data_IF_686159184432
#
_entry.id   IF_686159184432
#
_cell.length_a   1.000
_cell.length_b   1.000
_cell.length_c   1.000
_cell.angle_alpha   90.00
_cell.angle_beta   90.00
_cell.angle_gamma   90.00
#
_symmetry.space_group_name_H-M   'P 1'
#
loop_
_entity.id
_entity.type
_entity.pdbx_description
1 polymer ?
#
# COMPACT_ATOMS: atom_id res chain seq x y z
N UNK A 1 34.99 57.99 34.44
CA UNK A 1 33.93 57.19 34.55
C UNK A 1 33.56 56.63 33.40
N UNK A 2 34.00 55.51 33.18
CA UNK A 2 33.73 54.96 31.76
C UNK A 2 32.59 53.67 32.18
N UNK A 3 31.70 53.71 31.99
CA UNK A 3 30.59 52.65 31.77
C UNK A 3 30.51 51.45 30.81
N UNK A 4 31.38 50.51 30.97
CA UNK A 4 30.67 49.25 29.95
C UNK A 4 29.90 49.03 30.16
N UNK A 5 28.96 48.77 29.05
CA UNK A 5 28.12 48.67 28.59
C UNK A 5 28.04 46.80 27.87
N UNK A 6 27.61 45.91 28.91
CA UNK A 6 27.84 44.24 28.64
C UNK A 6 26.50 43.90 27.66
N UNK A 7 26.79 43.70 25.98
CA UNK A 7 25.85 43.02 25.21
C UNK A 7 25.55 41.80 25.24
N UNK A 8 24.79 41.21 26.03
CA UNK A 8 24.80 39.52 26.90
C UNK A 8 24.03 39.66 25.20
N UNK A 9 24.40 38.85 24.18
CA UNK A 9 24.02 37.81 23.03
C UNK A 9 23.63 36.53 23.63
N UNK A 10 22.22 36.33 23.30
CA UNK A 10 21.29 35.46 23.73
C UNK A 10 21.15 34.44 22.34
N UNK A 11 21.75 33.83 22.47
CA UNK A 11 21.93 32.57 20.75
C UNK A 11 21.07 31.51 21.34
N UNK A 12 19.96 31.82 20.46
CA UNK A 12 18.55 31.02 20.83
C UNK A 12 18.84 29.45 19.81
N UNK A 13 19.52 28.60 20.72
CA UNK A 13 19.48 27.46 19.60
C UNK A 13 17.83 26.83 19.35
N UNK A 14 17.46 27.25 18.20
CA UNK A 14 16.19 26.24 17.72
C UNK A 14 16.59 24.63 17.48
N UNK A 15 16.31 23.88 18.85
CA UNK A 15 15.86 22.94 18.47
C UNK A 15 15.62 22.41 17.34
N UNK A 16 15.63 21.61 15.73
CA UNK A 16 15.09 21.32 15.21
C UNK A 16 14.88 19.59 15.11
N UNK A 17 13.64 19.93 15.84
CA UNK A 17 13.04 18.28 16.21
C UNK A 17 13.08 17.31 15.04
N UNK A 18 14.07 16.30 14.80
CA UNK A 18 13.97 15.36 13.71
C UNK A 18 13.11 14.84 14.00
N UNK A 19 12.08 14.19 13.16
CA UNK A 19 11.19 12.96 13.28
C UNK A 19 11.61 11.94 13.42
N UNK A 20 11.43 11.42 14.64
CA UNK A 20 12.44 9.83 15.33
C UNK A 20 11.96 8.93 13.72
N UNK A 21 13.10 8.45 12.89
CA UNK A 21 12.78 7.56 12.18
C UNK A 21 12.02 6.12 12.57
N UNK A 22 10.76 5.83 12.77
CA UNK A 22 10.34 4.32 13.00
C UNK A 22 10.91 3.71 12.41
N UNK A 23 11.25 2.50 13.21
CA UNK A 23 11.65 1.18 12.64
C UNK A 23 10.26 0.95 11.20
N UNK A 24 10.69 0.18 10.47
CA UNK A 24 9.63 -0.35 9.53
C UNK A 24 8.88 -1.60 9.80
N UNK A 25 7.34 -1.46 10.29
CA UNK A 25 7.00 -2.60 10.95
C UNK A 25 5.90 -3.39 9.57
N UNK A 26 6.77 -4.55 9.69
CA UNK A 26 5.96 -5.84 8.89
C UNK A 26 4.64 -5.64 8.80
N UNK A 27 3.71 -5.66 7.54
CA UNK A 27 2.60 -6.14 6.96
C UNK A 27 2.36 -7.73 6.55
N UNK A 28 2.13 -7.95 7.11
CA UNK A 28 1.69 -9.93 7.22
C UNK A 28 0.50 -9.86 6.09
N UNK A 29 0.86 -10.54 4.92
CA UNK A 29 0.10 -11.00 3.83
C UNK A 29 -0.45 -12.51 3.96
N UNK A 30 -2.01 -12.77 4.00
CA UNK A 30 -2.08 -14.36 3.98
C UNK A 30 -3.84 -14.28 3.25
N UNK A 31 -3.87 -15.43 2.76
CA UNK A 31 -5.02 -15.54 2.33
C UNK A 31 -4.55 -16.06 0.40
N UNK A 32 -6.26 -15.97 -0.18
CA UNK A 32 -5.83 -15.72 -1.82
C UNK A 32 -7.16 -14.78 -2.07
N UNK A 33 -7.26 -14.09 -2.36
CA UNK A 33 -6.37 -13.23 -2.47
C UNK A 33 -5.29 -12.55 -1.54
N UNK A 34 -3.87 -12.25 -1.52
CA UNK A 34 -3.15 -12.15 -0.56
C UNK A 34 -3.79 -10.82 0.15
N UNK A 35 -4.25 -10.49 1.66
CA UNK A 35 -4.44 -9.45 2.54
C UNK A 35 -3.65 -9.31 3.81
N UNK A 36 -3.34 -7.67 4.16
CA UNK A 36 -3.08 -7.77 5.44
C UNK A 36 -3.24 -5.89 5.66
N UNK A 37 -3.44 -6.27 6.75
CA UNK A 37 -3.74 -4.58 7.24
C UNK A 37 -2.59 -4.10 8.36
N UNK A 38 -2.71 -2.77 8.36
CA UNK A 38 -1.81 -2.05 9.36
C UNK A 38 -2.54 -0.93 9.65
N UNK A 39 -1.63 -0.21 10.65
CA UNK A 39 -2.20 0.72 11.17
C UNK A 39 -1.42 1.20 12.09
N UNK A 40 -1.50 2.74 12.88
CA UNK A 40 -0.63 3.36 14.07
C UNK A 40 -1.51 4.38 14.71
N UNK A 41 -1.00 4.19 15.92
CA UNK A 41 -1.24 5.89 16.77
C UNK A 41 -0.47 7.04 16.75
N UNK A 42 -0.55 7.89 15.97
CA UNK A 42 0.33 8.83 15.84
C UNK A 42 -0.04 10.06 16.74
N UNK A 43 1.23 11.50 16.79
CA UNK A 43 0.90 12.16 17.33
C UNK A 43 1.86 13.66 16.76
N UNK A 44 1.94 14.71 16.38
CA UNK A 44 2.45 15.39 15.40
C UNK A 44 2.59 15.10 14.21
N UNK A 45 3.79 15.66 13.56
CA UNK A 45 4.52 15.22 12.33
C UNK A 45 4.82 13.28 11.99
N UNK A 46 4.54 12.51 11.47
CA UNK A 46 4.75 11.27 10.93
C UNK A 46 5.76 10.81 9.92
N UNK A 47 6.40 10.18 10.09
CA UNK A 47 6.75 9.09 8.86
C UNK A 47 6.73 8.06 9.03
N UNK A 48 5.78 7.14 8.75
CA UNK A 48 5.78 5.86 9.03
C UNK A 48 6.01 4.91 7.52
N UNK A 49 6.60 3.39 8.30
CA UNK A 49 6.99 2.89 7.37
C UNK A 49 7.08 1.60 7.57
N UNK A 50 5.94 0.70 6.49
CA UNK A 50 5.82 -0.44 6.29
C UNK A 50 6.41 -1.10 5.70
N UNK A 51 6.26 -2.70 5.96
CA UNK A 51 7.02 -3.32 4.73
C UNK A 51 6.54 -4.82 4.46
N UNK A 52 6.22 -4.67 3.41
CA UNK A 52 5.31 -6.59 3.13
C UNK A 52 6.45 -7.18 1.82
N UNK A 53 6.18 -8.27 1.76
CA UNK A 53 6.94 -8.89 0.95
C UNK A 53 6.26 -9.91 -0.08
N UNK A 54 6.21 -10.11 -1.39
CA UNK A 54 5.54 -10.75 -2.27
C UNK A 54 6.45 -11.81 -2.99
N UNK A 55 6.19 -13.11 -3.11
CA UNK A 55 6.73 -14.44 -3.66
C UNK A 55 6.78 -14.20 -4.94
N UNK A 56 5.49 -14.36 -5.53
CA UNK A 56 5.09 -13.71 -7.20
C UNK A 56 4.59 -12.52 -7.67
N UNK A 57 4.71 -11.88 -8.60
CA UNK A 57 4.34 -10.37 -9.06
C UNK A 57 2.41 -10.83 -8.83
N UNK A 58 2.36 -9.57 -8.27
CA UNK A 58 0.87 -8.99 -8.19
C UNK A 58 0.17 -8.42 -8.16
N UNK A 59 -1.02 -7.97 -8.33
CA UNK A 59 -1.90 -6.48 -8.79
C UNK A 59 -1.95 -5.92 -7.54
N UNK A 60 -1.58 -4.92 -6.67
CA UNK A 60 -1.78 -4.29 -5.50
C UNK A 60 -2.57 -3.26 -5.61
N UNK A 61 -3.76 -3.73 -4.47
CA UNK A 61 -4.73 -2.22 -4.49
C UNK A 61 -4.73 -2.01 -3.00
N UNK A 62 -5.23 -0.33 -2.39
CA UNK A 62 -4.76 -0.61 -1.00
C UNK A 62 -5.46 0.57 -0.31
N UNK A 63 -6.20 1.00 0.66
CA UNK A 63 -6.81 2.20 1.39
C UNK A 63 -6.39 1.83 3.16
N UNK A 64 -6.35 3.58 3.46
CA UNK A 64 -5.73 4.55 4.15
C UNK A 64 -6.85 5.09 4.81
N UNK A 65 -7.57 4.90 5.87
CA UNK A 65 -8.72 6.03 6.83
C UNK A 65 -8.06 6.39 7.82
N UNK A 66 -8.35 7.56 7.91
CA UNK A 66 -8.72 8.47 9.62
C UNK A 66 -9.82 9.06 10.09
N UNK A 67 -10.14 8.99 11.01
CA UNK A 67 -11.35 9.64 11.66
C UNK A 67 -11.46 10.38 12.84
N UNK A 68 -11.53 11.51 12.66
CA UNK A 68 -11.64 12.64 13.84
C UNK A 68 -13.36 12.60 14.78
N UNK A 69 -13.41 11.92 15.88
CA UNK A 69 -14.63 12.17 16.30
C UNK A 69 -14.76 13.62 17.16
N UNK A 70 -13.44 14.22 16.95
CA UNK A 70 -13.35 15.42 17.61
C UNK A 70 -13.97 16.83 16.84
N UNK A 71 -13.81 16.05 15.45
CA UNK A 71 -13.93 17.59 14.03
C UNK A 71 -12.49 17.82 13.54
N UNK A 72 -13.06 18.36 12.29
CA UNK A 72 -11.89 19.00 11.39
C UNK A 72 -11.02 20.21 12.70
N UNK A 73 -9.35 19.97 12.19
CA UNK A 73 -8.76 20.84 13.06
C UNK A 73 -8.46 20.51 14.79
N UNK A 74 -9.31 19.62 15.57
CA UNK A 74 -9.83 18.89 16.32
C UNK A 74 -8.09 17.96 17.06
N UNK A 75 -8.48 17.88 18.07
CA UNK A 75 -7.73 16.48 18.49
C UNK A 75 -7.94 15.07 17.83
N UNK A 76 -7.08 14.55 17.48
CA UNK A 76 -7.01 13.40 16.69
C UNK A 76 -7.23 13.61 15.64
N UNK A 77 -7.43 14.99 15.17
CA UNK A 77 -7.52 15.14 13.36
C UNK A 77 -6.19 14.69 12.76
N UNK A 78 -6.24 13.60 11.44
CA UNK A 78 -4.94 13.58 10.71
C UNK A 78 -5.51 13.86 9.84
N UNK A 79 -3.80 14.80 8.83
CA UNK A 79 -3.75 15.11 7.39
C UNK A 79 -2.40 14.40 6.84
N UNK A 80 -2.98 13.42 5.65
CA UNK A 80 -1.87 13.02 5.16
C UNK A 80 -0.76 13.76 4.37
N UNK A 81 -0.06 13.74 3.77
CA UNK A 81 0.57 14.79 3.03
C UNK A 81 1.53 13.70 1.87
N UNK A 82 1.47 12.28 2.19
CA UNK A 82 1.58 11.12 1.08
C UNK A 82 1.39 10.39 1.54
N UNK A 83 0.62 9.00 0.94
CA UNK A 83 0.89 7.59 0.95
C UNK A 83 1.16 7.29 -0.39
N UNK A 84 2.20 6.52 0.11
CA UNK A 84 3.32 5.84 -1.33
C UNK A 84 3.35 4.38 -1.62
N UNK A 85 3.44 3.82 -2.41
CA UNK A 85 4.10 2.29 -2.09
C UNK A 85 5.72 2.51 -3.16
N UNK A 86 6.91 2.10 -2.70
CA UNK A 86 8.20 2.71 -3.25
C UNK A 86 8.56 4.03 -3.67
N UNK A 87 7.78 4.62 -2.72
CA UNK A 87 7.88 5.73 -3.34
C UNK A 87 7.73 6.66 -4.82
N UNK A 88 6.88 5.66 -5.19
CA UNK A 88 6.59 5.73 -6.89
C UNK A 88 4.96 5.83 -7.49
N UNK A 89 3.87 4.49 -6.38
CA UNK A 89 2.64 3.95 -6.53
C UNK A 89 1.92 5.11 -5.65
N UNK A 90 1.31 6.46 -5.97
CA UNK A 90 0.97 7.41 -4.72
C UNK A 90 -0.77 7.39 -4.57
N UNK A 91 -0.96 6.48 -3.45
CA UNK A 91 -2.51 7.38 -3.33
C UNK A 91 -3.21 8.08 -3.31
N UNK A 92 -4.49 8.00 -3.86
CA UNK A 92 -5.76 9.31 -4.64
C UNK A 92 -6.59 9.70 -3.23
N UNK A 93 -6.44 10.69 -2.82
CA UNK A 93 -7.04 11.28 -1.90
C UNK A 93 -8.69 10.82 -2.46
N UNK A 94 -9.48 10.87 -1.45
CA UNK A 94 -10.80 10.01 -2.10
C UNK A 94 -11.96 10.92 -0.87
N UNK A 95 -11.43 11.61 0.03
CA UNK A 95 -11.94 12.28 1.28
C UNK A 95 -11.09 12.98 1.66
N UNK A 96 -10.96 14.07 2.26
CA UNK A 96 -10.46 14.93 3.19
C UNK A 96 -11.30 15.16 4.10
N UNK A 97 -10.87 15.84 5.05
CA UNK A 97 -11.17 16.74 6.27
C UNK A 97 -11.56 15.40 7.35
N UNK A 98 -12.56 16.12 8.34
CA UNK A 98 -12.92 14.52 9.34
C UNK A 98 -13.07 13.27 8.97
N UNK A 99 -13.10 13.06 7.96
CA UNK A 99 -12.86 11.47 7.72
C UNK A 99 -11.89 11.57 6.22
N UNK A 100 -10.80 10.89 6.30
CA UNK A 100 -10.05 11.10 5.52
C UNK A 100 -9.71 9.20 4.82
N UNK A 101 -10.32 9.67 3.57
CA UNK A 101 -9.23 8.10 2.86
C UNK A 101 -8.95 8.20 1.47
N UNK A 102 -7.84 7.65 1.71
CA UNK A 102 -7.17 7.02 0.53
C UNK A 102 -7.13 5.91 0.07
N UNK A 103 -7.06 6.13 -1.25
CA UNK A 103 -6.84 4.45 -2.47
C UNK A 103 -6.50 4.50 -2.90
N UNK A 104 -5.08 3.43 -3.07
CA UNK A 104 -4.28 2.85 -4.16
C UNK A 104 -5.29 2.68 -5.43
N UNK A 105 -5.70 3.53 -6.05
CA UNK A 105 -6.34 3.02 -7.55
C UNK A 105 -5.70 3.59 -8.87
N UNK A 106 -5.58 3.12 -10.14
CA UNK A 106 -6.15 1.92 -10.06
C UNK A 106 -4.90 0.87 -9.45
N UNK A 107 -5.08 -0.64 -9.29
CA UNK A 107 -4.46 -1.27 -8.76
C UNK A 107 -2.87 -1.05 -9.53
N UNK A 108 -1.93 -1.46 -9.01
CA UNK A 108 -0.54 -1.37 -9.28
C UNK A 108 0.04 -2.31 -9.59
N UNK A 109 0.88 -3.19 -10.50
CA UNK A 109 1.43 -4.20 -10.62
C UNK A 109 2.59 -4.04 -9.71
N UNK A 110 3.29 -4.97 -9.00
CA UNK A 110 4.01 -5.11 -8.01
C UNK A 110 4.79 -6.41 -8.35
N UNK A 111 6.05 -6.27 -8.51
CA UNK A 111 7.13 -7.34 -8.80
C UNK A 111 7.25 -8.27 -7.29
N UNK A 112 7.63 -10.00 -7.34
CA UNK A 112 8.18 -10.86 -6.58
C UNK A 112 9.00 -10.23 -5.48
N UNK A 113 9.10 -9.78 -4.57
CA UNK A 113 10.03 -8.61 -3.84
C UNK A 113 9.48 -8.21 -2.60
N UNK A 114 10.44 -7.60 -1.78
CA UNK A 114 9.90 -6.61 -0.53
C UNK A 114 9.76 -5.79 -1.26
N UNK A 115 8.23 -4.93 -0.73
CA UNK A 115 8.60 -3.50 -0.92
C UNK A 115 7.81 -2.65 -0.06
N UNK A 116 8.15 -1.36 -0.02
CA UNK A 116 7.61 -0.37 1.20
C UNK A 116 6.23 0.36 1.39
N UNK A 117 5.43 0.44 1.80
CA UNK A 117 4.20 1.43 2.07
C UNK A 117 4.89 2.60 2.70
N UNK A 118 4.96 4.07 2.51
CA UNK A 118 5.42 5.06 3.41
C UNK A 118 3.89 6.07 3.55
N UNK A 119 3.56 6.62 4.74
CA UNK A 119 2.85 7.57 5.11
C UNK A 119 3.38 8.16 5.80
N UNK A 120 3.64 9.62 5.47
CA UNK A 120 3.82 11.46 5.48
C UNK A 120 2.18 11.47 5.71
N UNK A 121 2.20 12.64 7.30
CA UNK A 121 1.38 13.08 7.55
C UNK A 121 1.50 14.06 8.90
N UNK A 122 0.25 14.57 9.02
CA UNK A 122 0.58 15.32 10.71
C UNK A 122 -0.64 15.22 11.12
N UNK A 123 -0.60 14.84 12.89
CA UNK A 123 -1.80 14.70 13.57
C UNK A 123 -1.88 15.32 14.64
N UNK A 124 -3.00 16.41 14.77
CA UNK A 124 -3.40 17.31 15.88
C UNK A 124 -3.77 16.33 17.67
N UNK A 125 -2.87 16.57 18.24
CA UNK A 125 -2.81 15.78 19.38
C UNK A 125 -2.08 14.24 19.14
N UNK A 126 -3.12 13.62 19.23
CA UNK A 126 -3.12 12.12 18.82
C UNK A 126 -3.81 11.49 18.32
N UNK A 127 -4.02 10.98 16.89
CA UNK A 127 -4.98 10.63 16.00
C UNK A 127 -4.22 9.27 16.04
N UNK A 128 -5.35 8.46 15.06
CA UNK A 128 -4.92 6.95 14.57
C UNK A 128 -5.74 6.74 13.47
N UNK A 129 -4.87 5.69 12.25
CA UNK A 129 -5.12 5.73 11.68
C UNK A 129 -5.15 4.03 11.13
N UNK A 130 -5.77 3.20 10.08
CA UNK A 130 -5.46 1.74 9.56
C UNK A 130 -5.98 1.96 8.37
N UNK A 131 -5.26 0.72 8.08
CA UNK A 131 -5.33 0.67 6.80
C UNK A 131 -5.54 -0.82 6.18
N UNK A 132 -6.17 -1.16 4.67
CA UNK A 132 -5.69 -2.64 4.30
C UNK A 132 -4.96 -2.79 2.58
N UNK A 133 -4.41 -3.72 2.49
CA UNK A 133 -3.36 -3.53 1.05
C UNK A 133 -4.21 -5.20 1.16
N UNK A 134 -4.56 -5.24 -0.52
CA UNK A 134 -4.74 -6.67 -1.15
C UNK A 134 -3.82 -6.57 -2.67
N UNK A 135 -3.60 -7.76 -2.44
CA UNK A 135 -2.28 -8.30 -3.97
C UNK A 135 -3.15 -9.79 -4.25
N UNK A 136 -3.45 -9.21 -5.78
CA UNK A 136 -4.21 -10.40 -6.49
C UNK A 136 -3.00 -10.73 -7.29
N UNK A 137 -2.82 -12.33 -7.10
CA UNK A 137 -1.50 -12.67 -8.24
C UNK A 137 -1.69 -12.75 -9.56
N UNK A 138 -0.60 -12.13 -10.76
CA UNK A 138 -0.61 -12.89 -12.30
C UNK A 138 -0.90 -13.99 -11.98
N UNK A 139 -1.61 -14.25 -12.82
CA UNK A 139 -1.28 -15.95 -13.20
C UNK A 139 -0.12 -16.23 -14.25
N UNK A 140 0.65 -16.88 -14.00
CA UNK A 140 1.63 -17.70 -14.33
C UNK A 140 1.38 -17.88 -15.86
N UNK A 141 2.10 -17.62 -16.80
CA UNK A 141 2.53 -17.95 -18.19
C UNK A 141 2.17 -19.49 -18.24
N UNK A 142 2.95 -20.64 -17.23
CA UNK A 142 3.07 -21.33 -17.36
C UNK A 142 1.45 -22.28 -17.43
N UNK A 143 0.61 -21.54 -16.54
CA UNK A 143 -0.84 -21.99 -16.48
C UNK A 143 -1.64 -21.96 -17.94
N UNK A 144 -0.96 -20.56 -18.18
CA UNK A 144 -1.91 -20.28 -19.49
C UNK A 144 -1.83 -20.98 -20.40
N UNK A 145 -0.22 -21.47 -20.67
CA UNK A 145 0.23 -22.48 -21.55
C UNK A 145 -0.47 -24.22 -21.46
N UNK A 146 -0.68 -24.42 -20.68
CA UNK A 146 -0.87 -25.85 -19.85
C UNK A 146 -2.39 -25.89 -20.31
N UNK A 147 -2.95 -24.70 -20.31
CA UNK A 147 -4.29 -24.91 -20.27
C UNK A 147 -4.70 -24.67 -21.62
N UNK A 148 -3.95 -24.36 -22.49
CA UNK A 148 -4.05 -24.09 -24.15
C UNK A 148 -3.52 -25.53 -24.35
N UNK A 149 -2.61 -26.13 -24.15
CA UNK A 149 -2.14 -27.47 -24.56
C UNK A 149 -3.51 -28.32 -23.80
N UNK A 150 -4.00 -28.56 -23.28
CA UNK A 150 -4.70 -29.10 -22.37
C UNK A 150 -6.17 -29.19 -23.44
N UNK A 151 -6.82 -28.24 -24.20
CA UNK A 151 -8.02 -27.92 -24.94
C UNK A 151 -7.24 -28.45 -25.88
N UNK A 152 -6.05 -28.39 -26.94
CA UNK A 152 -5.53 -28.60 -28.27
C UNK A 152 -5.63 -30.36 -28.10
N UNK A 153 -5.35 -30.54 -27.11
CA UNK A 153 -4.91 -31.61 -27.02
C UNK A 153 -6.58 -32.86 -26.84
N UNK A 154 -7.79 -32.09 -26.01
CA UNK A 154 -9.14 -32.63 -25.98
C UNK A 154 -9.57 -32.82 -27.62
N UNK A 155 -9.35 -31.79 -28.40
CA UNK A 155 -9.84 -30.76 -29.49
C UNK A 155 -9.38 -31.68 -30.35
N UNK A 156 -7.59 -32.17 -30.71
CA UNK A 156 -7.28 -33.34 -31.40
C UNK A 156 -8.18 -34.65 -30.94
N UNK A 157 -8.69 -35.23 -30.30
CA UNK A 157 -8.98 -36.72 -29.90
C UNK A 157 -10.28 -36.18 -30.32
N UNK A 158 -10.57 -35.29 -30.05
CA UNK A 158 -12.18 -35.49 -30.61
C UNK A 158 -12.56 -35.20 -32.01
N UNK A 159 -11.40 -34.57 -32.79
CA UNK A 159 -11.14 -34.58 -34.19
C UNK A 159 -10.92 -35.95 -34.73
N UNK A 160 -10.21 -36.74 -33.81
CA UNK A 160 -9.53 -38.18 -34.66
C UNK A 160 -10.40 -39.14 -34.16
N UNK A 161 -11.59 -38.80 -33.28
CA UNK A 161 -13.03 -39.98 -33.24
C UNK A 161 -14.12 -39.61 -34.68
N UNK A 162 -14.22 -38.68 -34.71
CA UNK A 162 -15.30 -38.67 -35.93
C UNK A 162 -14.50 -38.82 -37.37
N UNK A 163 -13.54 -38.89 -37.90
CA UNK A 163 -12.55 -39.66 -39.09
C UNK A 163 -13.40 -41.28 -38.75
N UNK A 164 -13.55 -41.97 -37.93
CA UNK A 164 -13.85 -43.45 -37.64
C UNK A 164 -14.82 -44.05 -38.19
N UNK A 165 -15.93 -42.74 -37.86
CA UNK A 165 -17.53 -42.93 -38.13
C UNK A 165 -17.82 -43.06 -39.99
N UNK A 166 -17.00 -44.42 -40.04
CA UNK A 166 -17.31 -44.48 -41.67
C UNK A 166 -18.41 -45.18 -41.64
N UNK A 167 -19.51 -44.45 -41.71
CA UNK A 167 -20.86 -45.73 -42.24
C UNK A 167 -20.86 -46.26 -43.29
N UNK A 168 -20.88 -47.70 -43.05
CA UNK A 168 -20.80 -48.94 -44.09
C UNK A 168 -22.31 -48.55 -44.10
N UNK A 169 -22.67 -48.08 -45.57
CA UNK A 169 -23.98 -48.97 -46.41
C UNK A 169 -23.84 -49.93 -46.61
N UNK A 170 -24.36 -51.01 -46.45
CA UNK A 170 -24.93 -52.21 -47.32
C UNK A 170 -25.86 -52.70 -47.72
#
# INVERSE_FOLDING_TARGET
MKTFVLAATAALAALTMTPAANAATTIVLTGSPLSGSFGNTVAGSFSDVYEFTLSNPGYASGSVTSISFAGLGAAGDISFDSISINDTFFFTPMSSGVNEWHLLTPAVLLSGATHTLKLVGTAIGTGSYGGQLNVAAVPEPATWAMMVVGIAAVGMTMRRRSQNMQVAFS
#
